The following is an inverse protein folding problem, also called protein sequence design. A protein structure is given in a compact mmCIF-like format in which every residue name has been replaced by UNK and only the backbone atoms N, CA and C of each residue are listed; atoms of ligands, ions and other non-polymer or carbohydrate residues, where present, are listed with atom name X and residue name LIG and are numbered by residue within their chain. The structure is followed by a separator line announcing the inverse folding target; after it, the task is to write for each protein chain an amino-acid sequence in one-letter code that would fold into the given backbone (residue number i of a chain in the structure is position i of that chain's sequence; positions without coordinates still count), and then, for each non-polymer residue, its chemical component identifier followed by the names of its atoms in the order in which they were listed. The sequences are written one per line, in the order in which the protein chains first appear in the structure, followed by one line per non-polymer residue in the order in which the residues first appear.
data_IF_491893671581
#
_entry.id   IF_491893671581
#
_cell.length_a   1.000
_cell.length_b   1.000
_cell.length_c   1.000
_cell.angle_alpha   90.00
_cell.angle_beta   90.00
_cell.angle_gamma   90.00
#
_symmetry.space_group_name_H-M   'P 1'
#
loop_
_entity.id
_entity.type
_entity.pdbx_description
1 polymer ?
#
# COMPACT_ATOMS: atom_id res chain seq x y z
N UNK A 1 -17.90 71.00 29.50
CA UNK A 1 -18.05 69.62 30.56
C UNK A 1 -19.04 68.69 30.37
N UNK A 2 -18.93 67.85 29.57
CA UNK A 2 -19.48 66.64 28.69
C UNK A 2 -21.12 66.31 28.60
N UNK A 3 -21.01 66.36 27.81
CA UNK A 3 -22.41 66.26 26.95
C UNK A 3 -23.34 64.63 27.03
N UNK A 4 -24.15 64.54 27.31
CA UNK A 4 -25.04 63.43 27.12
C UNK A 4 -26.54 63.73 26.05
N UNK A 5 -26.93 63.51 25.03
CA UNK A 5 -27.45 63.01 24.53
C UNK A 5 -28.12 62.19 24.15
N UNK A 6 -29.13 61.50 23.90
CA UNK A 6 -29.69 60.52 23.46
C UNK A 6 -31.21 60.07 24.23
N UNK A 7 -32.28 60.74 23.30
CA UNK A 7 -33.98 60.43 23.03
C UNK A 7 -34.16 59.53 22.25
N UNK A 8 -34.55 58.82 21.62
CA UNK A 8 -36.18 57.78 22.32
C UNK A 8 -36.25 57.17 21.01
N UNK A 9 -36.73 55.95 21.86
CA UNK A 9 -37.61 54.84 20.86
C UNK A 9 -39.36 55.41 20.40
N UNK A 10 -40.11 55.00 19.46
CA UNK A 10 -39.76 53.63 18.46
C UNK A 10 -40.91 54.14 17.20
N UNK A 11 -40.34 52.97 16.44
CA UNK A 11 -41.47 52.31 15.57
C UNK A 11 -41.66 53.21 13.90
N UNK A 12 -41.15 53.17 12.82
CA UNK A 12 -41.29 53.36 11.32
C UNK A 12 -40.75 51.74 10.59
N UNK A 13 -42.21 51.41 9.97
CA UNK A 13 -41.52 49.87 8.90
C UNK A 13 -40.34 50.86 7.78
N UNK A 14 -39.95 50.05 8.23
CA UNK A 14 -38.30 50.75 6.42
C UNK A 14 -38.71 49.18 5.62
N UNK A 15 -39.24 49.10 4.45
CA UNK A 15 -39.77 47.90 3.74
C UNK A 15 -38.45 47.09 3.49
N UNK A 16 -37.73 45.99 4.01
CA UNK A 16 -36.66 45.52 3.21
C UNK A 16 -36.70 45.97 1.81
N UNK A 17 -35.51 46.92 1.51
CA UNK A 17 -35.12 46.88 -0.42
C UNK A 17 -34.94 45.38 -0.66
N UNK A 18 -35.25 44.67 -1.28
CA UNK A 18 -35.02 43.88 -1.90
C UNK A 18 -34.17 44.40 -2.76
N UNK A 19 -32.65 44.38 -2.81
CA UNK A 19 -32.02 44.85 -3.99
C UNK A 19 -31.59 44.07 -5.07
N UNK A 20 -32.50 43.90 -6.22
CA UNK A 20 -32.36 43.50 -7.17
C UNK A 20 -31.11 43.75 -7.57
N UNK A 21 -29.82 43.10 -7.37
CA UNK A 21 -28.91 42.23 -7.94
C UNK A 21 -28.44 41.05 -8.30
N UNK A 22 -28.28 40.62 -9.43
CA UNK A 22 -27.57 39.39 -9.61
C UNK A 22 -28.82 37.97 -10.02
N UNK A 23 -29.86 38.04 -10.07
CA UNK A 23 -30.90 36.80 -10.93
C UNK A 23 -30.06 36.67 -12.19
N UNK A 24 -29.05 36.16 -12.03
CA UNK A 24 -28.07 35.33 -13.52
C UNK A 24 -27.09 34.99 -13.10
N UNK A 25 -26.49 34.88 -12.30
CA UNK A 25 -25.11 34.53 -11.73
C UNK A 25 -25.31 33.17 -11.29
N UNK A 26 -25.43 32.25 -11.84
CA UNK A 26 -24.43 30.90 -11.66
C UNK A 26 -23.37 30.60 -11.52
N UNK A 27 -22.55 31.32 -10.30
CA UNK A 27 -21.41 31.31 -9.76
C UNK A 27 -21.16 29.83 -9.65
N UNK A 28 -21.13 28.94 -10.73
CA UNK A 28 -20.25 27.87 -10.88
C UNK A 28 -19.09 28.00 -10.46
N UNK A 29 -18.99 27.34 -9.08
CA UNK A 29 -17.69 26.91 -8.12
C UNK A 29 -17.33 25.55 -8.98
N UNK A 30 -16.60 25.85 -10.04
CA UNK A 30 -15.84 24.74 -10.65
C UNK A 30 -15.27 23.77 -9.21
N UNK A 31 -15.59 23.42 -8.53
CA UNK A 31 -14.78 22.35 -8.31
C UNK A 31 -13.74 21.95 -9.14
N UNK A 32 -12.48 22.28 -9.02
CA UNK A 32 -11.64 21.33 -9.64
C UNK A 32 -10.93 20.57 -9.32
N UNK A 33 -11.58 20.14 -7.85
CA UNK A 33 -10.72 19.10 -7.15
C UNK A 33 -11.80 17.43 -7.30
N UNK A 34 -11.63 16.65 -7.71
CA UNK A 34 -11.97 15.41 -7.84
C UNK A 34 -12.09 14.33 -6.79
N UNK A 35 -13.33 14.04 -5.78
CA UNK A 35 -13.03 12.80 -4.66
C UNK A 35 -13.22 12.02 -5.47
N UNK A 36 -11.81 11.06 -4.92
CA UNK A 36 -11.96 9.21 -5.63
C UNK A 36 -11.99 8.56 -4.69
N UNK A 37 -12.78 7.47 -4.76
CA UNK A 37 -12.82 6.00 -3.93
C UNK A 37 -11.68 5.44 -4.27
N UNK A 38 -10.62 4.73 -3.48
CA UNK A 38 -9.65 3.57 -4.11
C UNK A 38 -10.15 2.87 -3.26
N UNK A 39 -9.88 1.73 -4.03
CA UNK A 39 -10.26 0.22 -2.92
C UNK A 39 -8.66 -0.91 -3.49
N UNK A 40 -8.18 -0.67 -2.16
CA UNK A 40 -7.17 -1.68 -2.20
C UNK A 40 -7.19 -3.15 -1.71
N UNK A 41 -6.91 -3.88 -2.80
CA UNK A 41 -7.24 -5.31 -1.65
C UNK A 41 -6.00 -5.77 -1.66
N UNK A 42 -5.70 -5.82 -0.24
CA UNK A 42 -4.29 -6.47 0.33
C UNK A 42 -4.52 -7.93 0.36
N UNK A 43 -3.52 -8.45 0.15
CA UNK A 43 -3.05 -9.91 0.95
C UNK A 43 -1.54 -9.78 1.36
N UNK A 44 -1.46 -10.12 3.01
CA UNK A 44 -0.27 -10.63 3.46
C UNK A 44 -0.11 -11.58 3.32
N UNK A 45 0.54 -12.66 3.56
CA UNK A 45 0.88 -13.98 3.34
C UNK A 45 2.06 -13.74 4.39
N UNK A 46 1.50 -15.10 5.74
CA UNK A 46 2.57 -14.95 6.96
C UNK A 46 3.07 -16.88 6.67
N UNK A 47 4.45 -17.01 6.29
CA UNK A 47 4.98 -18.22 5.64
C UNK A 47 5.85 -18.54 6.89
N UNK A 48 5.58 -20.03 7.45
CA UNK A 48 6.40 -20.64 8.34
C UNK A 48 7.43 -21.19 8.18
N UNK A 49 8.92 -21.12 8.49
CA UNK A 49 9.90 -21.10 7.83
C UNK A 49 10.56 -22.67 8.47
N UNK A 50 11.34 -23.34 8.26
CA UNK A 50 11.55 -25.08 8.79
C UNK A 50 12.87 -24.93 7.93
N UNK A 51 14.18 -24.50 8.71
CA UNK A 51 15.44 -25.18 8.10
C UNK A 51 15.05 -26.97 8.10
N UNK A 52 15.69 -27.11 6.44
CA UNK A 52 15.75 -28.67 6.05
C UNK A 52 17.45 -28.72 5.48
N UNK A 53 18.01 -29.74 5.78
CA UNK A 53 19.03 -30.42 4.79
C UNK A 53 17.98 -30.56 3.94
N UNK A 54 18.67 -30.31 2.36
CA UNK A 54 18.57 -30.48 0.85
C UNK A 54 19.99 -31.18 0.66
N UNK A 55 19.90 -31.80 -0.77
CA UNK A 55 21.10 -32.66 -1.21
C UNK A 55 20.36 -32.16 -2.34
N UNK A 56 22.17 -30.95 -2.72
CA UNK A 56 22.24 -30.77 -4.44
C UNK A 56 23.31 -31.14 -5.24
N UNK A 57 23.20 -31.50 -5.97
CA UNK A 57 24.60 -31.85 -6.68
C UNK A 57 25.32 -30.58 -6.72
N UNK A 58 26.80 -30.89 -6.40
CA UNK A 58 28.10 -30.20 -6.88
C UNK A 58 28.69 -30.38 -7.15
N UNK A 59 29.16 -28.94 -8.36
CA UNK A 59 30.04 -29.57 -9.60
C UNK A 59 31.39 -28.96 -8.79
N UNK A 60 32.42 -29.95 -8.75
CA UNK A 60 34.08 -29.44 -8.17
C UNK A 60 34.32 -28.24 -9.35
N UNK A 61 33.96 -27.09 -9.01
CA UNK A 61 34.69 -26.10 -9.14
C UNK A 61 36.30 -25.50 -8.98
N UNK A 62 36.94 -26.34 -9.62
CA UNK A 62 38.63 -26.56 -10.15
C UNK A 62 38.42 -25.08 -10.89
N UNK A 63 39.16 -23.89 -10.14
CA UNK A 63 39.48 -22.46 -10.90
C UNK A 63 40.90 -23.12 -11.82
N UNK A 64 41.83 -23.63 -11.74
CA UNK A 64 42.83 -24.37 -12.21
C UNK A 64 42.21 -24.88 -13.34
N UNK A 65 41.30 -26.07 -13.19
CA UNK A 65 40.90 -26.94 -14.53
C UNK A 65 40.29 -26.23 -15.95
N UNK A 66 40.20 -25.02 -15.88
CA UNK A 66 39.50 -24.02 -16.76
C UNK A 66 40.85 -23.92 -17.46
N UNK A 67 42.07 -24.05 -17.14
CA UNK A 67 43.22 -23.03 -18.35
C UNK A 67 43.81 -24.62 -18.59
N UNK A 68 43.48 -25.87 -18.82
CA UNK A 68 44.04 -27.20 -18.49
C UNK A 68 42.96 -27.61 -20.11
N UNK A 69 43.21 -27.26 -21.10
CA UNK A 69 42.07 -27.67 -22.73
C UNK A 69 42.73 -29.09 -22.78
N UNK A 70 42.25 -30.22 -21.99
CA UNK A 70 42.36 -31.28 -22.16
C UNK A 70 40.85 -32.18 -21.79
N UNK A 71 40.32 -32.90 -22.76
CA UNK A 71 39.57 -33.70 -22.45
C UNK A 71 39.76 -35.09 -21.69
N UNK A 72 39.47 -34.52 -20.56
CA UNK A 72 39.18 -35.78 -19.54
C UNK A 72 38.14 -36.36 -19.62
N UNK A 73 38.12 -37.91 -19.33
CA UNK A 73 36.63 -38.80 -19.26
C UNK A 73 35.53 -38.30 -18.38
N UNK A 74 34.68 -37.75 -19.27
CA UNK A 74 33.39 -36.79 -18.67
C UNK A 74 32.67 -38.05 -17.40
N UNK A 75 33.02 -39.11 -17.40
CA UNK A 75 32.41 -40.28 -16.47
C UNK A 75 33.06 -40.13 -14.73
N UNK A 76 34.04 -39.10 -14.61
CA UNK A 76 34.35 -39.40 -13.59
C UNK A 76 33.93 -38.07 -12.82
N UNK A 77 33.56 -37.16 -13.37
CA UNK A 77 32.69 -35.61 -12.98
C UNK A 77 31.50 -35.65 -12.55
N UNK A 78 31.12 -36.89 -12.23
CA UNK A 78 29.25 -36.94 -11.69
C UNK A 78 29.54 -36.02 -10.16
N UNK A 79 28.78 -34.78 -10.28
CA UNK A 79 28.75 -34.13 -9.35
C UNK A 79 28.09 -35.00 -7.99
N UNK A 80 29.23 -34.53 -6.78
CA UNK A 80 29.16 -35.25 -5.82
C UNK A 80 27.80 -34.64 -4.97
N UNK A 81 27.31 -35.43 -4.80
CA UNK A 81 25.98 -34.87 -3.49
C UNK A 81 26.76 -34.20 -2.66
N UNK A 82 26.23 -32.94 -2.27
CA UNK A 82 26.47 -31.92 -1.08
C UNK A 82 25.21 -31.40 -0.31
N UNK A 83 25.64 -31.61 1.44
CA UNK A 83 24.27 -31.13 1.95
C UNK A 83 24.46 -29.35 1.85
N UNK A 84 23.48 -29.20 1.84
CA UNK A 84 23.11 -27.23 2.38
C UNK A 84 21.73 -27.40 3.04
N UNK A 85 21.40 -26.50 4.11
CA UNK A 85 20.43 -26.16 4.75
C UNK A 85 19.95 -25.10 4.04
N UNK A 86 18.54 -25.29 3.64
CA UNK A 86 17.73 -24.16 3.01
C UNK A 86 16.04 -24.14 3.72
N UNK A 87 15.60 -22.99 3.78
CA UNK A 87 14.66 -22.63 4.19
C UNK A 87 13.39 -23.54 3.41
N UNK A 88 12.51 -24.11 4.03
CA UNK A 88 11.66 -24.49 3.49
C UNK A 88 10.30 -23.61 4.20
N UNK A 89 9.33 -23.60 3.23
CA UNK A 89 7.97 -23.19 3.55
C UNK A 89 6.78 -24.67 4.57
N UNK A 90 6.91 -24.19 5.41
CA UNK A 90 5.81 -25.65 6.19
C UNK A 90 4.43 -25.17 5.81
N UNK A 91 3.84 -23.83 6.43
CA UNK A 91 2.39 -23.69 6.55
C UNK A 91 2.94 -21.74 5.76
N UNK A 92 1.32 -21.32 5.41
CA UNK A 92 1.17 -20.14 5.05
C UNK A 92 0.04 -20.27 5.10
N UNK A 93 -0.09 -18.68 6.13
CA UNK A 93 -1.43 -18.24 6.44
C UNK A 93 -1.73 -16.94 5.87
N UNK A 94 -2.57 -16.77 5.06
CA UNK A 94 -3.35 -15.85 4.13
C UNK A 94 -3.55 -14.85 4.90
N UNK A 95 -3.81 -13.86 5.33
CA UNK A 95 -4.82 -12.36 5.34
C UNK A 95 -4.79 -11.81 4.44
N UNK A 96 -6.27 -11.50 4.31
CA UNK A 96 -6.90 -10.51 3.06
C UNK A 96 -7.32 -9.58 4.32
N UNK A 97 -6.98 -8.21 3.57
CA UNK A 97 -8.30 -7.03 3.80
C UNK A 97 -8.64 -6.08 2.57
N UNK A 98 -9.81 -5.53 2.81
CA UNK A 98 -10.17 -4.56 1.65
C UNK A 98 -10.11 -3.33 2.38
N UNK A 99 -9.56 -2.17 1.97
CA UNK A 99 -8.77 -1.02 1.82
C UNK A 99 -9.55 0.12 1.39
N UNK A 100 -10.48 1.09 2.03
CA UNK A 100 -10.82 2.29 0.99
C UNK A 100 -10.29 3.34 1.39
N UNK A 101 -9.81 3.93 0.55
CA UNK A 101 -9.00 5.59 0.88
C UNK A 101 -9.99 6.68 -0.08
N UNK A 102 -10.05 7.50 0.98
CA UNK A 102 -10.56 8.45 -0.39
C UNK A 102 -9.66 9.55 -0.10
N UNK A 103 -8.92 9.82 -1.77
CA UNK A 103 -8.25 10.97 -2.50
C UNK A 103 -8.93 12.22 -2.61
N UNK A 104 -8.24 12.93 -2.94
CA UNK A 104 -8.77 14.37 -3.72
C UNK A 104 -7.81 14.46 -4.72
N UNK A 105 -7.88 14.40 -6.27
CA UNK A 105 -7.31 14.37 -7.32
C UNK A 105 -7.41 16.15 -7.28
N UNK A 106 -6.11 16.94 -7.51
CA UNK A 106 -6.17 18.21 -8.27
C UNK A 106 -7.04 18.98 -9.27
N UNK A 107 -7.11 17.90 -10.54
CA UNK A 107 -7.92 18.00 -11.17
C UNK A 107 -8.94 16.82 -11.58
N UNK A 108 -9.87 17.28 -12.11
CA UNK A 108 -11.45 16.70 -12.44
C UNK A 108 -10.74 15.49 -13.16
N UNK A 109 -10.85 14.09 -13.21
CA UNK A 109 -10.56 13.36 -14.56
C UNK A 109 -11.96 13.17 -15.73
N UNK A 110 -11.46 12.98 -16.16
CA UNK A 110 -12.35 12.70 -17.88
C UNK A 110 -12.36 10.72 -17.12
N UNK A 111 -11.26 10.05 -17.51
CA UNK A 111 -11.14 8.96 -17.09
C UNK A 111 -9.83 8.39 -16.29
N UNK A 112 -9.89 7.54 -15.97
CA UNK A 112 -8.66 7.01 -14.54
C UNK A 112 -8.18 5.86 -15.82
N UNK A 113 -6.94 5.77 -16.35
CA UNK A 113 -5.90 4.87 -16.93
C UNK A 113 -5.43 4.14 -15.83
N UNK A 114 -4.47 3.99 -14.58
CA UNK A 114 -4.10 3.01 -14.18
C UNK A 114 -4.33 3.43 -12.56
N UNK A 115 -4.29 2.63 -11.73
CA UNK A 115 -3.83 2.82 -10.59
C UNK A 115 -2.66 1.47 -9.63
N UNK A 116 -1.76 1.82 -9.22
CA UNK A 116 -0.81 0.89 -9.23
C UNK A 116 -0.02 1.10 -7.61
N UNK A 117 0.05 0.23 -6.81
CA UNK A 117 0.96 0.12 -5.62
C UNK A 117 2.31 0.21 -6.33
N UNK A 118 2.93 1.20 -5.74
CA UNK A 118 4.87 1.61 -5.65
C UNK A 118 5.23 1.46 -4.10
N UNK A 119 6.32 1.65 -3.90
CA UNK A 119 7.24 1.79 -2.77
C UNK A 119 6.89 1.20 -2.09
N UNK A 120 6.65 -0.11 -1.79
CA UNK A 120 6.26 -0.59 -0.32
C UNK A 120 7.54 -1.08 0.39
N UNK A 121 6.93 -0.76 1.52
CA UNK A 121 7.82 -1.36 2.99
C UNK A 121 7.51 -2.12 3.82
N UNK A 122 7.50 -3.11 4.03
CA UNK A 122 7.31 -4.36 4.64
C UNK A 122 8.27 -4.72 5.99
N UNK A 123 8.05 -4.32 6.87
CA UNK A 123 8.79 -5.52 8.38
C UNK A 123 7.38 -6.84 9.10
N UNK A 124 8.29 -7.16 9.52
CA UNK A 124 7.79 -8.63 10.41
C UNK A 124 8.46 -8.67 11.59
N UNK A 125 7.64 -8.81 12.55
CA UNK A 125 7.73 -8.61 13.87
C UNK A 125 7.16 -9.69 15.15
N UNK A 126 7.72 -10.31 15.36
CA UNK A 126 6.58 -10.95 16.81
C UNK A 126 6.72 -10.33 17.96
N UNK A 127 5.59 -10.37 18.51
CA UNK A 127 5.30 -9.91 19.97
C UNK A 127 4.57 -11.37 20.38
N UNK A 128 4.76 -11.40 22.00
CA UNK A 128 4.07 -12.37 22.78
C UNK A 128 2.41 -12.14 22.72
N UNK A 129 1.48 -13.20 22.69
CA UNK A 129 0.09 -12.98 22.81
C UNK A 129 -0.20 -13.01 24.15
N UNK A 130 -0.79 -11.50 24.40
CA UNK A 130 -1.63 -11.96 25.97
C UNK A 130 -2.35 -12.96 26.31
N UNK A 131 -3.02 -13.32 25.66
CA UNK A 131 -3.44 -14.54 25.86
C UNK A 131 -2.89 -16.11 26.77
N UNK A 132 -1.64 -16.16 26.02
CA UNK A 132 -0.62 -17.68 25.67
C UNK A 132 -0.55 -18.06 25.24
N UNK A 133 -1.79 -18.00 24.05
CA UNK A 133 -1.86 -18.77 22.92
C UNK A 133 -0.52 -18.52 21.91
N UNK A 134 0.11 -18.44 21.79
CA UNK A 134 1.02 -18.95 20.66
C UNK A 134 2.03 -17.36 20.66
N UNK A 135 2.47 -16.90 19.59
CA UNK A 135 2.99 -15.45 19.37
C UNK A 135 2.17 -15.26 17.97
N UNK A 136 2.32 -13.21 18.13
CA UNK A 136 1.40 -12.40 17.44
C UNK A 136 2.40 -12.53 15.97
N UNK A 137 2.22 -12.93 15.09
CA UNK A 137 3.39 -12.41 13.91
C UNK A 137 2.65 -11.17 13.42
N UNK A 138 3.25 -10.18 13.37
CA UNK A 138 3.05 -8.98 12.70
C UNK A 138 3.80 -8.80 11.43
N UNK A 139 2.37 -7.95 10.34
CA UNK A 139 3.77 -7.55 9.46
C UNK A 139 2.81 -6.17 9.38
N UNK A 140 3.47 -5.16 9.20
CA UNK A 140 3.54 -3.92 9.05
C UNK A 140 4.41 -2.97 8.21
N UNK A 141 3.61 -2.26 7.31
CA UNK A 141 3.53 -2.08 6.13
C UNK A 141 3.34 -0.55 5.50
N UNK A 142 3.51 0.01 4.75
CA UNK A 142 2.64 1.16 3.99
C UNK A 142 3.65 1.20 2.86
N UNK A 143 2.72 1.91 1.86
CA UNK A 143 2.65 1.58 0.08
C UNK A 143 2.38 3.13 -0.38
N UNK A 144 2.61 3.51 -1.42
CA UNK A 144 2.67 4.52 -2.22
C UNK A 144 1.61 3.89 -3.65
N UNK A 145 0.51 4.78 -3.72
CA UNK A 145 -0.23 4.65 -4.62
C UNK A 145 -0.35 5.65 -5.91
N UNK A 146 -0.28 5.02 -6.73
CA UNK A 146 0.02 5.86 -8.32
C UNK A 146 -1.25 5.94 -9.08
N UNK A 147 -1.82 7.27 -9.23
CA UNK A 147 -3.21 7.32 -10.14
C UNK A 147 -2.58 8.13 -11.05
N UNK A 148 -2.75 7.62 -12.10
CA UNK A 148 -2.72 8.15 -14.32
C UNK A 148 -3.91 8.46 -14.10
N UNK A 149 -4.13 9.10 -14.84
CA UNK A 149 -5.35 9.68 -15.24
C UNK A 149 -5.49 10.80 -16.28
N UNK A 150 -6.54 10.61 -17.38
CA UNK A 150 -6.61 11.78 -18.05
C UNK A 150 -7.52 12.93 -17.35
N UNK A 151 -7.18 14.22 -17.90
CA UNK A 151 -8.11 15.25 -17.29
C UNK A 151 -9.39 15.98 -17.99
N UNK A 152 -10.33 16.90 -17.87
CA UNK A 152 -11.15 16.83 -18.79
C UNK A 152 -10.83 17.82 -20.11
N UNK A 153 -9.49 18.23 -20.11
CA UNK A 153 -9.12 18.79 -21.17
C UNK A 153 -7.80 18.16 -22.30
N UNK A 154 -8.16 16.63 -21.12
CA UNK A 154 -7.48 15.51 -22.42
C UNK A 154 -6.15 15.56 -22.06
N UNK A 155 -5.53 16.49 -21.11
CA UNK A 155 -3.68 15.72 -20.26
C UNK A 155 -3.69 14.73 -19.42
N UNK A 156 -2.85 14.18 -20.06
CA UNK A 156 -2.79 13.49 -18.76
C UNK A 156 -1.72 13.90 -17.58
N UNK A 157 -2.30 13.16 -16.66
CA UNK A 157 -1.55 13.96 -15.21
C UNK A 157 -1.81 12.47 -14.31
N UNK A 158 -0.84 12.66 -13.60
CA UNK A 158 -0.58 11.47 -12.60
C UNK A 158 0.19 12.35 -10.96
N UNK A 159 -0.46 11.59 -9.61
CA UNK A 159 -0.87 11.72 -8.48
C UNK A 159 -0.12 10.48 -7.80
N UNK A 160 -0.02 10.69 -6.55
CA UNK A 160 0.86 10.05 -5.79
C UNK A 160 0.22 10.21 -4.28
N UNK A 161 -0.36 8.58 -3.97
CA UNK A 161 -0.79 9.23 -2.45
C UNK A 161 -0.49 7.97 -1.62
N UNK A 162 0.07 8.28 -0.38
CA UNK A 162 0.22 7.33 0.61
C UNK A 162 -0.57 6.41 1.57
N UNK A 163 -0.60 5.07 1.54
CA UNK A 163 -1.43 4.78 2.29
C UNK A 163 -1.71 4.64 3.71
N UNK A 164 -0.89 5.73 4.37
CA UNK A 164 -0.75 5.27 5.94
C UNK A 164 0.26 4.30 6.64
N UNK A 165 0.48 3.96 7.33
CA UNK A 165 1.20 2.76 7.95
C UNK A 165 -0.16 1.83 8.33
N UNK A 166 0.36 0.60 8.04
CA UNK A 166 -0.64 -0.72 8.14
C UNK A 166 0.00 -1.55 8.74
N UNK A 167 -0.93 -2.30 9.80
CA UNK A 167 -0.17 -3.69 10.04
C UNK A 167 -2.10 -4.70 10.28
N UNK A 168 -0.99 -6.09 9.77
CA UNK A 168 -1.64 -7.21 9.91
C UNK A 168 -0.86 -7.96 10.76
N UNK A 169 -1.75 -9.08 11.10
CA UNK A 169 -1.30 -10.15 12.08
C UNK A 169 -2.11 -11.21 11.99
N UNK A 170 -1.02 -12.18 12.42
CA UNK A 170 -1.47 -13.99 12.24
C UNK A 170 -1.47 -14.32 13.86
N UNK A 171 -1.85 -15.55 14.50
CA UNK A 171 -1.12 -16.02 15.24
C UNK A 171 -0.19 -17.11 14.76
N UNK A 172 0.91 -17.42 15.36
CA UNK A 172 1.55 -18.58 15.31
C UNK A 172 1.72 -19.71 16.74
N UNK A 173 1.83 -20.89 16.04
CA UNK A 173 2.00 -21.59 17.58
C UNK A 173 3.34 -21.38 18.13
N UNK A 174 3.91 -21.58 19.44
CA UNK A 174 4.62 -21.28 20.43
C UNK A 174 6.10 -21.25 20.32
N UNK A 175 5.64 -22.75 19.56
CA UNK A 175 7.40 -22.85 18.73
C UNK A 175 8.04 -22.43 17.51
N UNK A 176 6.97 -21.82 17.23
CA UNK A 176 7.81 -20.80 16.09
C UNK A 176 8.20 -19.49 16.01
N UNK A 177 9.41 -19.79 15.99
CA UNK A 177 10.37 -18.55 15.71
C UNK A 177 10.55 -18.09 14.62
N UNK A 178 10.85 -18.44 13.58
CA UNK A 178 11.55 -18.24 12.11
C UNK A 178 9.71 -18.29 11.20
N UNK A 179 9.77 -17.12 10.46
CA UNK A 179 8.56 -17.26 9.54
C UNK A 179 8.94 -15.83 8.51
N UNK A 180 8.30 -15.59 7.20
CA UNK A 180 8.49 -14.88 6.35
C UNK A 180 7.44 -14.11 6.34
N UNK A 181 7.23 -12.93 5.57
CA UNK A 181 5.66 -12.20 5.15
C UNK A 181 6.03 -11.44 3.73
N UNK A 182 5.03 -11.94 2.92
CA UNK A 182 4.63 -11.35 1.88
C UNK A 182 3.63 -10.82 1.51
N UNK A 183 3.79 -9.27 0.47
CA UNK A 183 2.30 -8.70 0.65
C UNK A 183 2.14 -8.73 -0.70
N UNK A 184 0.81 -9.00 -1.71
CA UNK A 184 0.39 -8.49 -2.88
C UNK A 184 -1.06 -7.47 -2.77
N UNK A 185 -0.79 -7.00 -3.64
CA UNK A 185 -1.97 -6.13 -3.30
C UNK A 185 -2.93 -5.51 -4.90
N UNK A 186 -3.59 -4.90 -5.04
CA UNK A 186 -4.45 -4.83 -6.17
C UNK A 186 -5.11 -3.23 -6.02
N UNK A 187 -5.02 -2.56 -6.70
CA UNK A 187 -5.60 -1.09 -6.45
C UNK A 187 -6.64 -0.78 -7.87
N UNK A 188 -7.64 -0.85 -7.24
CA UNK A 188 -8.77 -0.37 -8.22
C UNK A 188 -9.19 1.59 -7.91
N UNK A 189 -9.37 2.68 -8.91
CA UNK A 189 -10.05 3.37 -8.71
C UNK A 189 -11.32 3.84 -9.11
N UNK A 190 -12.19 4.12 -8.10
CA UNK A 190 -13.57 4.33 -9.17
C UNK A 190 -14.25 6.03 -8.22
N UNK A 191 -14.95 6.46 -9.19
CA UNK A 191 -15.31 7.83 -8.77
C UNK A 191 -16.44 7.74 -7.46
N UNK A 192 -16.06 8.68 -6.53
CA UNK A 192 -17.20 9.04 -5.54
C UNK A 192 -18.28 9.63 -6.34
#
# INVERSE_FOLDING_TARGET
MVQRDKRSIPLGYVPFTESTANKGNVIRVLSREALICLTVLECIVFSILEHVCATVPAWPFDPAAILITKPQNMLDHWPKPEAIIVKKVVCAIPKKDKNRLKVILQESPKRILSCKIKNLTLAKRIAPNPSGEGNLALAIYDYEIKIRYQDLKGELKQEYFNSGIRCQQAILEPQIQDFSVEFSGLCTAHGC
#
